data_IF_141330916180
#
_entry.id   IF_141330916180
#
_cell.length_a   1.000
_cell.length_b   1.000
_cell.length_c   1.000
_cell.angle_alpha   90.00
_cell.angle_beta   90.00
_cell.angle_gamma   90.00
#
_symmetry.space_group_name_H-M   'P 1'
#
loop_
_entity.id
_entity.type
_entity.pdbx_description
1 polymer ?
#
# COMPACT_ATOMS: atom_id res chain seq x y z
N UNK A 1 -19.77 40.69 0.94
CA UNK A 1 -20.46 39.75 1.95
C UNK A 1 -20.00 37.88 1.40
N UNK A 2 -19.73 36.69 2.23
CA UNK A 2 -19.73 35.98 1.82
C UNK A 2 -21.25 34.95 1.61
N UNK A 3 -21.44 34.72 0.78
CA UNK A 3 -22.74 34.48 0.11
C UNK A 3 -22.87 32.94 1.13
N UNK A 4 -23.90 32.57 1.85
CA UNK A 4 -23.87 31.48 2.30
C UNK A 4 -25.08 30.49 1.08
N UNK A 5 -23.69 29.72 0.51
CA UNK A 5 -24.11 28.57 -0.10
C UNK A 5 -25.43 27.87 0.75
N UNK A 6 -26.45 27.43 -0.34
CA UNK A 6 -27.48 26.60 0.37
C UNK A 6 -27.19 25.17 1.67
N UNK A 7 -27.55 25.63 2.53
CA UNK A 7 -27.36 24.12 3.78
C UNK A 7 -27.71 22.61 2.96
N UNK A 8 -28.32 23.02 1.51
CA UNK A 8 -28.29 21.73 1.24
C UNK A 8 -27.27 20.67 -0.09
N UNK A 9 -26.69 22.08 -0.55
CA UNK A 9 -25.21 21.87 -1.19
C UNK A 9 -24.09 21.41 -0.36
N UNK A 10 -24.39 22.08 0.78
CA UNK A 10 -23.19 21.41 1.79
C UNK A 10 -23.35 20.11 2.37
N UNK A 11 -25.02 19.98 2.99
CA UNK A 11 -24.98 18.24 2.99
C UNK A 11 -25.25 17.24 2.04
N UNK A 12 -25.25 17.75 0.43
CA UNK A 12 -24.99 16.64 -0.70
C UNK A 12 -23.34 16.56 -0.27
N UNK A 13 -22.41 17.74 -0.94
CA UNK A 13 -20.97 17.68 -0.47
C UNK A 13 -20.55 16.67 0.60
N UNK A 14 -21.00 17.16 1.79
CA UNK A 14 -21.11 16.06 3.11
C UNK A 14 -21.20 14.53 2.86
N UNK A 15 -22.48 14.21 2.51
CA UNK A 15 -22.37 12.91 2.27
C UNK A 15 -21.75 11.83 0.92
N UNK A 16 -21.44 12.77 -0.27
CA UNK A 16 -20.40 12.24 -1.44
C UNK A 16 -19.50 11.95 -0.52
N UNK A 17 -18.77 13.08 0.21
CA UNK A 17 -17.50 12.79 0.85
C UNK A 17 -17.35 11.55 1.96
N UNK A 18 -18.62 11.57 2.71
CA UNK A 18 -18.90 10.49 3.82
C UNK A 18 -18.97 8.88 2.85
N UNK A 19 -19.27 9.12 1.47
CA UNK A 19 -19.71 7.68 0.99
C UNK A 19 -18.35 7.03 0.23
N UNK A 20 -17.71 8.49 -0.24
CA UNK A 20 -16.11 7.90 -0.94
C UNK A 20 -15.28 7.50 0.27
N UNK A 21 -15.60 8.22 2.13
CA UNK A 21 -14.76 7.78 2.60
C UNK A 21 -15.60 6.21 2.87
N UNK A 22 -16.61 5.69 3.20
CA UNK A 22 -17.23 4.05 3.00
C UNK A 22 -16.68 3.03 1.97
N UNK A 23 -16.64 3.56 1.02
CA UNK A 23 -16.75 3.42 -0.26
C UNK A 23 -14.73 2.95 -0.10
N UNK A 24 -13.97 3.81 -0.03
CA UNK A 24 -12.68 3.67 0.27
C UNK A 24 -12.44 2.68 0.59
N UNK A 25 -12.49 2.41 1.65
CA UNK A 25 -12.28 1.02 2.86
C UNK A 25 -12.41 -0.34 3.15
N UNK A 26 -14.30 0.22 1.62
CA UNK A 26 -14.57 -1.68 1.25
C UNK A 26 -13.44 -2.01 -0.05
N UNK A 27 -13.36 -0.62 -0.67
CA UNK A 27 -12.71 -0.81 -1.80
C UNK A 27 -11.20 -0.83 -1.74
N UNK A 28 -10.40 -0.61 -0.67
CA UNK A 28 -8.78 -0.64 0.00
C UNK A 28 -9.35 -2.42 0.76
N UNK A 29 -10.37 -3.02 1.27
CA UNK A 29 -10.57 -4.50 1.56
C UNK A 29 -9.72 -5.45 0.09
N UNK A 30 -10.92 -4.97 -0.52
CA UNK A 30 -11.12 -5.55 -2.25
C UNK A 30 -9.81 -5.94 -2.66
N UNK A 31 -8.87 -4.73 -2.70
CA UNK A 31 -7.46 -4.73 -3.34
C UNK A 31 -6.55 -5.40 -2.51
N UNK A 32 -6.85 -5.15 -1.33
CA UNK A 32 -5.98 -5.88 -0.11
C UNK A 32 -5.64 -7.42 -0.59
N UNK A 33 -7.26 -7.82 -0.58
CA UNK A 33 -7.20 -9.32 -0.74
C UNK A 33 -7.11 -9.68 -2.26
N UNK A 34 -7.01 -9.42 -3.63
CA UNK A 34 -7.03 -9.52 -4.96
C UNK A 34 -5.62 -9.70 -4.61
N UNK A 35 -4.55 -8.43 -4.19
CA UNK A 35 -3.50 -8.19 -4.27
C UNK A 35 -2.36 -8.99 -3.49
N UNK A 36 -3.23 -9.73 -2.52
CA UNK A 36 -2.36 -10.06 -1.35
C UNK A 36 -2.26 -12.03 -1.90
N UNK A 37 -3.91 -12.12 -2.43
CA UNK A 37 -3.92 -13.72 -2.84
C UNK A 37 -2.82 -13.47 -4.41
N UNK A 38 -2.77 -12.77 -5.24
CA UNK A 38 -1.84 -12.46 -6.29
C UNK A 38 -0.28 -12.92 -6.04
N UNK A 39 -0.01 -11.98 -4.49
CA UNK A 39 1.17 -12.40 -4.00
C UNK A 39 1.68 -13.71 -3.91
N UNK A 40 0.48 -14.05 -3.10
CA UNK A 40 0.98 -15.74 -2.66
C UNK A 40 0.90 -16.50 -3.81
N UNK A 41 -0.03 -16.44 -4.87
CA UNK A 41 -0.30 -17.15 -6.08
C UNK A 41 1.61 -17.06 -7.03
N UNK A 42 2.26 -15.68 -6.73
CA UNK A 42 3.45 -15.40 -6.91
C UNK A 42 4.34 -16.06 -6.50
N UNK A 43 4.18 -15.88 -5.56
CA UNK A 43 5.19 -16.78 -4.32
C UNK A 43 5.14 -17.90 -4.57
N UNK A 44 3.99 -18.55 -4.50
CA UNK A 44 4.00 -20.03 -4.70
C UNK A 44 4.35 -20.58 -5.82
N UNK A 45 4.57 -20.20 -6.92
CA UNK A 45 5.07 -20.60 -8.40
C UNK A 45 6.43 -19.96 -8.01
N UNK A 46 7.05 -19.26 -7.93
CA UNK A 46 8.51 -18.76 -7.74
C UNK A 46 9.33 -19.82 -6.71
N UNK A 47 8.31 -20.53 -5.49
CA UNK A 47 8.76 -21.73 -4.81
C UNK A 47 8.61 -22.83 -5.60
N UNK A 48 7.97 -23.10 -6.29
CA UNK A 48 7.95 -24.06 -7.30
C UNK A 48 9.07 -24.26 -7.97
N UNK A 49 9.05 -23.14 -9.21
CA UNK A 49 10.40 -22.79 -10.01
C UNK A 49 11.29 -23.40 -8.87
N UNK A 50 11.97 -22.80 -7.81
CA UNK A 50 13.25 -22.82 -6.90
C UNK A 50 13.32 -23.79 -6.94
N UNK A 51 12.57 -25.30 -6.69
CA UNK A 51 12.44 -26.36 -6.22
C UNK A 51 12.86 -27.01 -7.51
N UNK A 52 12.90 -26.94 -8.70
CA UNK A 52 13.16 -27.28 -9.70
C UNK A 52 14.58 -26.03 -9.94
N UNK A 53 15.67 -25.87 -9.52
CA UNK A 53 16.58 -25.33 -9.85
C UNK A 53 16.65 -24.22 -10.53
N UNK A 54 15.52 -23.36 -10.87
CA UNK A 54 15.63 -21.81 -11.12
C UNK A 54 15.84 -20.68 -10.24
N UNK A 55 16.85 -20.13 -10.71
CA UNK A 55 17.52 -19.26 -9.71
C UNK A 55 16.68 -17.66 -10.55
N UNK A 56 15.77 -17.30 -9.85
CA UNK A 56 14.93 -15.76 -10.00
C UNK A 56 16.22 -14.79 -10.42
N UNK A 57 16.27 -13.70 -11.21
CA UNK A 57 16.77 -13.16 -11.44
C UNK A 57 16.30 -11.60 -10.72
N UNK A 58 16.74 -10.54 -10.92
CA UNK A 58 16.27 -9.65 -9.56
C UNK A 58 15.70 -8.99 -10.52
N UNK A 59 15.59 -8.69 -12.11
CA UNK A 59 13.95 -8.67 -12.72
C UNK A 59 12.66 -9.19 -12.46
N UNK A 60 12.78 -10.53 -12.39
CA UNK A 60 11.95 -11.79 -11.89
C UNK A 60 11.08 -10.79 -10.99
N UNK A 61 12.10 -10.81 -9.65
CA UNK A 61 11.89 -10.75 -8.03
C UNK A 61 11.32 -9.15 -8.06
N UNK A 62 11.77 -7.86 -9.20
CA UNK A 62 11.13 -7.20 -9.14
C UNK A 62 9.40 -6.57 -9.49
N UNK A 63 9.37 -7.53 -10.54
CA UNK A 63 7.65 -8.05 -10.72
C UNK A 63 7.25 -8.86 -10.57
N UNK A 64 7.42 -9.77 -9.82
CA UNK A 64 6.88 -10.34 -8.47
C UNK A 64 6.55 -9.59 -7.33
N UNK A 65 6.90 -8.69 -7.05
CA UNK A 65 6.24 -7.36 -6.25
C UNK A 65 5.09 -6.59 -6.48
N UNK A 66 4.75 -6.81 -7.77
CA UNK A 66 3.90 -6.11 -8.27
C UNK A 66 2.48 -5.94 -7.30
N UNK A 67 2.42 -7.35 -7.56
CA UNK A 67 0.88 -7.74 -6.66
C UNK A 67 0.81 -7.62 -5.47
N UNK A 68 2.10 -7.48 -4.70
CA UNK A 68 2.09 -6.97 -2.98
C UNK A 68 2.28 -5.94 -3.13
N UNK A 69 2.75 -4.84 -4.43
CA UNK A 69 2.68 -3.15 -4.05
C UNK A 69 1.09 -2.92 -4.04
N UNK A 70 0.46 -3.64 -4.62
CA UNK A 70 -1.14 -3.71 -5.29
C UNK A 70 -1.83 -3.77 -3.66
N UNK A 71 -1.83 -4.93 -2.79
CA UNK A 71 -1.92 -5.40 -1.72
C UNK A 71 -1.91 -4.06 -0.95
N UNK A 72 -0.37 -3.18 -0.61
CA UNK A 72 -0.12 -2.47 0.47
C UNK A 72 -0.77 -1.23 -0.12
N UNK A 73 -1.37 -0.42 -1.27
CA UNK A 73 -2.65 0.04 -1.77
C UNK A 73 -3.85 -0.13 -0.87
N UNK A 74 -4.19 -1.32 -1.14
CA UNK A 74 -5.28 -1.72 0.04
C UNK A 74 -5.00 -1.48 1.24
N UNK A 75 -4.21 -1.95 1.78
CA UNK A 75 -3.84 -1.59 3.52
C UNK A 75 -4.25 -0.11 3.57
N UNK A 76 -3.06 0.66 2.65
CA UNK A 76 -3.35 2.13 3.36
C UNK A 76 -4.63 2.52 2.73
N UNK A 77 -5.52 2.46 1.81
CA UNK A 77 -7.11 2.94 1.61
C UNK A 77 -8.02 2.04 2.79
N UNK A 78 -7.71 0.68 3.70
CA UNK A 78 -8.26 0.18 4.66
C UNK A 78 -8.40 0.98 5.71
N UNK A 79 -7.22 1.81 5.96
CA UNK A 79 -6.58 1.84 7.13
C UNK A 79 -7.14 3.44 7.47
N UNK A 80 -6.88 4.05 6.08
CA UNK A 80 -7.29 5.25 6.56
C UNK A 80 -8.64 5.74 5.75
N UNK A 81 -9.28 5.01 4.86
CA UNK A 81 -10.31 5.44 4.70
C UNK A 81 -10.49 6.27 3.37
N UNK A 82 -9.27 6.91 3.09
CA UNK A 82 -9.11 7.46 2.21
C UNK A 82 -8.68 6.91 1.12
N UNK A 83 -9.33 7.05 -0.64
CA UNK A 83 -8.70 6.77 -1.67
C UNK A 83 -7.63 7.09 -2.10
N UNK A 84 -6.52 6.38 -2.56
CA UNK A 84 -4.99 6.53 -3.16
C UNK A 84 -4.71 7.95 -3.26
N UNK A 85 -5.68 7.67 -4.52
CA UNK A 85 -5.61 9.14 -5.81
C UNK A 85 -5.69 10.17 -4.90
N UNK A 86 -6.31 10.47 -3.90
CA UNK A 86 -6.43 11.67 -3.06
C UNK A 86 -4.94 11.85 -1.85
N UNK A 87 -4.72 10.43 -1.29
CA UNK A 87 -3.41 10.97 -0.46
C UNK A 87 -2.41 11.12 -1.52
N UNK A 88 -2.18 10.84 -2.54
CA UNK A 88 -1.16 10.86 -3.99
C UNK A 88 -1.53 12.86 -4.29
N UNK A 89 -2.71 13.46 -4.36
CA UNK A 89 -2.77 14.71 -4.45
C UNK A 89 -1.83 15.51 -3.58
N UNK A 90 -2.96 15.22 -2.04
CA UNK A 90 -1.62 15.50 -0.73
C UNK A 90 -0.17 15.51 -0.90
N UNK A 91 -0.15 14.54 -1.12
CA UNK A 91 1.27 14.31 -0.99
C UNK A 91 2.28 15.36 -1.93
N UNK A 92 1.56 15.61 -2.78
CA UNK A 92 2.44 15.94 -3.99
C UNK A 92 1.74 17.89 -3.69
N UNK A 93 0.57 18.45 -2.99
CA UNK A 93 0.78 19.20 -2.71
C UNK A 93 1.52 19.71 -1.79
N UNK A 94 2.41 18.82 -0.83
CA UNK A 94 3.09 19.39 0.15
C UNK A 94 4.48 20.25 -0.58
N UNK A 95 4.93 21.24 0.45
CA UNK A 95 6.02 21.88 0.25
C UNK A 95 7.17 20.86 0.09
N UNK A 96 7.68 20.98 -0.78
CA UNK A 96 9.54 20.24 -0.84
C UNK A 96 9.98 19.97 -0.23
N UNK A 97 9.79 21.17 1.10
CA UNK A 97 10.95 20.33 1.88
C UNK A 97 10.13 19.63 3.25
N UNK A 98 8.93 20.02 3.10
CA UNK A 98 8.05 18.59 3.77
C UNK A 98 8.29 17.79 3.44
N UNK A 99 8.11 17.58 1.74
CA UNK A 99 7.99 15.95 1.01
C UNK A 99 9.72 15.46 1.21
N UNK A 100 10.76 16.47 1.27
CA UNK A 100 11.83 15.65 1.75
C UNK A 100 11.86 14.67 3.59
N UNK A 101 11.29 15.90 4.50
CA UNK A 101 11.17 15.01 5.87
C UNK A 101 10.08 13.64 6.06
N UNK A 102 9.05 14.00 5.35
CA UNK A 102 8.29 12.58 5.26
C UNK A 102 8.32 11.53 4.10
N UNK A 103 9.44 11.98 3.07
CA UNK A 103 9.75 10.56 2.28
C UNK A 103 11.38 10.00 2.98
N UNK A 104 12.23 10.76 3.76
CA UNK A 104 13.23 10.64 4.67
C UNK A 104 13.05 10.04 5.42
N UNK A 105 11.66 10.07 6.63
CA UNK A 105 11.00 9.18 7.43
C UNK A 105 10.64 7.92 7.16
N UNK A 106 9.56 8.14 6.12
CA UNK A 106 9.07 6.64 5.31
C UNK A 106 9.89 5.77 4.47
N UNK A 107 11.34 6.15 4.00
CA UNK A 107 12.73 5.15 3.72
C UNK A 107 13.39 4.51 5.09
N UNK A 108 13.60 5.63 6.36
CA UNK A 108 13.94 5.02 7.28
C UNK A 108 12.98 4.08 8.47
N UNK A 109 11.89 4.15 8.46
CA UNK A 109 10.75 3.16 8.90
C UNK A 109 10.98 2.03 8.14
N UNK A 110 10.38 1.96 6.34
CA UNK A 110 11.00 1.24 5.78
C UNK A 110 12.17 0.49 6.13
N UNK A 111 13.11 0.88 6.22
CA UNK A 111 14.70 0.23 6.50
C UNK A 111 14.87 -0.64 7.93
N UNK A 112 14.33 0.03 8.54
CA UNK A 112 14.47 -0.54 9.91
C UNK A 112 12.61 -2.19 10.23
N UNK A 113 12.00 -1.64 9.35
CA UNK A 113 10.83 -3.23 9.16
C UNK A 113 11.07 -4.13 8.05
N UNK A 114 12.39 -3.95 6.88
CA UNK A 114 12.86 -4.89 6.03
C UNK A 114 13.82 -5.32 7.02
N UNK A 115 15.01 -4.75 8.03
CA UNK A 115 16.13 -5.41 8.79
C UNK A 115 15.22 -6.05 9.78
N UNK A 116 13.99 -6.05 10.78
CA UNK A 116 13.51 -6.94 11.23
C UNK A 116 12.89 -7.98 10.66
N UNK A 117 12.87 -7.97 9.44
CA UNK A 117 11.62 -8.84 8.74
C UNK A 117 12.88 -9.95 8.22
N UNK A 118 14.23 -9.41 7.94
CA UNK A 118 15.06 -10.76 7.52
C UNK A 118 15.83 -11.09 8.67
N UNK A 119 15.89 -10.32 9.76
CA UNK A 119 16.77 -10.81 11.23
C UNK A 119 15.33 -12.10 11.50
N UNK A 120 13.96 -11.54 12.03
CA UNK A 120 13.01 -11.61 12.92
C UNK A 120 12.52 -13.28 11.99
N UNK A 121 12.04 -12.63 11.05
CA UNK A 121 11.67 -14.27 9.73
C UNK A 121 12.12 -15.30 9.01
N UNK A 122 12.96 -14.71 8.08
CA UNK A 122 13.66 -15.09 6.72
C UNK A 122 15.07 -16.06 7.40
N UNK A 123 15.57 -15.49 8.18
CA UNK A 123 16.97 -16.19 8.66
C UNK A 123 16.65 -16.75 9.62
N UNK A 124 15.80 -17.33 10.70
CA UNK A 124 15.53 -18.90 11.39
C UNK A 124 14.86 -19.35 10.05
N UNK A 125 13.81 -18.82 9.41
CA UNK A 125 13.25 -19.54 8.21
C UNK A 125 14.19 -20.50 7.60
N UNK A 126 15.10 -19.86 7.41
CA UNK A 126 16.40 -20.47 6.13
C UNK A 126 17.14 -21.47 7.27
N UNK A 127 17.37 -21.01 8.50
CA UNK A 127 18.16 -21.70 9.38
C UNK A 127 17.60 -22.55 10.71
N UNK A 128 16.88 -23.16 10.30
CA UNK A 128 15.77 -23.54 11.74
C UNK A 128 16.98 -24.35 12.85
N UNK A 129 17.17 -23.49 13.65
CA UNK A 129 17.80 -23.97 14.93
C UNK A 129 17.38 -25.20 15.47
#
# INVERSE_FOLDING_TARGET
MPDKLPNTLQQIDAELVSQSHAGARRTGLVRLFFGGAGTLVVAAVLWFLAKKGYQPNPITMMMAAIPGAYALLGIIEAITGIPYGQLARRWDNLKGWQRGVYGTGIVLVAMIFIFLMMVGVVIPLLYPS
#
